data_IF_995025747308
#
_entry.id   IF_995025747308
#
_cell.length_a   1.000
_cell.length_b   1.000
_cell.length_c   1.000
_cell.angle_alpha   90.00
_cell.angle_beta   90.00
_cell.angle_gamma   90.00
#
_symmetry.space_group_name_H-M   'P 1'
#
loop_
_entity.id
_entity.type
_entity.pdbx_description
1 polymer ?
#
# COMPACT_ATOMS: atom_id res chain seq x y z
N UNK A 1 10.14 8.61 18.43
CA UNK A 1 9.62 9.40 17.32
C UNK A 1 9.91 8.82 15.69
N UNK A 2 9.03 7.92 14.91
CA UNK A 2 9.45 7.87 13.72
C UNK A 2 9.18 8.47 12.50
N UNK A 3 10.50 9.03 12.53
CA UNK A 3 11.16 9.47 11.28
C UNK A 3 11.36 8.96 9.70
N UNK A 4 9.87 8.76 9.49
CA UNK A 4 10.26 8.76 7.73
C UNK A 4 11.02 9.70 7.32
N UNK A 5 11.40 8.91 5.82
CA UNK A 5 12.64 9.90 5.37
C UNK A 5 11.40 9.87 3.74
N UNK A 6 10.52 11.25 3.88
CA UNK A 6 10.14 11.89 2.55
C UNK A 6 10.55 11.50 1.18
N UNK A 7 11.80 11.74 1.27
CA UNK A 7 12.58 11.79 -0.74
C UNK A 7 12.70 10.51 -0.60
N UNK A 8 12.85 9.29 0.86
CA UNK A 8 12.95 8.22 0.38
C UNK A 8 12.35 7.07 0.99
N UNK A 9 11.18 7.12 1.11
CA UNK A 9 10.40 5.70 2.28
C UNK A 9 10.85 4.57 2.49
N UNK A 10 11.71 4.08 1.29
CA UNK A 10 11.76 2.50 1.02
C UNK A 10 13.24 2.64 1.72
N UNK A 11 14.17 3.02 2.01
CA UNK A 11 15.12 3.52 2.77
C UNK A 11 14.55 2.86 4.48
N UNK A 12 13.90 3.50 4.85
CA UNK A 12 12.98 3.72 5.99
C UNK A 12 12.47 1.95 6.35
N UNK A 13 11.62 1.52 5.20
CA UNK A 13 11.13 0.39 5.18
C UNK A 13 11.89 -0.96 5.36
N UNK A 14 12.90 -0.69 4.96
CA UNK A 14 13.69 -1.53 4.42
C UNK A 14 14.51 -1.54 6.01
N UNK A 15 14.90 -0.67 6.79
CA UNK A 15 15.49 -0.40 8.19
C UNK A 15 14.19 -1.38 8.75
N UNK A 16 13.25 -1.28 8.59
CA UNK A 16 12.23 -1.48 9.52
C UNK A 16 11.81 -3.08 9.35
N UNK A 17 11.73 -3.15 8.35
CA UNK A 17 11.84 -4.57 7.85
C UNK A 17 13.09 -5.74 8.15
N UNK A 18 14.09 -4.91 9.29
CA UNK A 18 15.63 -5.50 9.94
C UNK A 18 14.58 -5.96 11.60
N UNK A 19 13.66 -4.88 11.72
CA UNK A 19 13.60 -5.01 13.19
C UNK A 19 12.26 -5.56 13.53
N UNK A 20 11.38 -5.41 12.40
CA UNK A 20 9.92 -6.12 12.65
C UNK A 20 9.80 -7.68 11.97
N UNK A 21 10.79 -7.84 10.77
CA UNK A 21 10.84 -8.66 9.73
C UNK A 21 10.43 -8.73 8.16
N UNK A 22 10.22 -9.68 7.55
CA UNK A 22 9.87 -9.80 6.02
C UNK A 22 8.24 -8.94 5.99
N UNK A 23 7.24 -9.02 6.67
CA UNK A 23 5.92 -8.37 6.72
C UNK A 23 5.95 -7.78 8.02
N UNK A 24 4.99 -6.45 7.93
CA UNK A 24 4.75 -5.80 9.11
C UNK A 24 3.63 -4.93 8.42
N UNK A 25 2.95 -4.86 9.69
CA UNK A 25 2.05 -3.71 9.40
C UNK A 25 2.22 -2.12 10.03
N UNK A 26 2.00 -0.94 9.10
CA UNK A 26 2.04 0.42 9.43
C UNK A 26 0.80 0.92 8.94
N UNK A 27 0.23 1.87 10.17
CA UNK A 27 -0.53 2.59 9.98
C UNK A 27 -0.24 4.19 9.33
N UNK A 28 -0.46 4.29 8.15
CA UNK A 28 -0.16 5.58 7.20
C UNK A 28 -1.07 6.58 6.80
N UNK A 29 -1.46 7.64 7.55
CA UNK A 29 -2.71 8.88 7.27
C UNK A 29 -3.83 8.48 7.38
N UNK A 30 -3.76 7.55 8.40
CA UNK A 30 -4.99 6.72 9.41
C UNK A 30 -5.69 5.91 8.73
N UNK A 31 -4.85 5.07 7.34
CA UNK A 31 -4.62 4.20 6.83
C UNK A 31 -3.86 2.79 7.18
N UNK A 32 -4.25 1.86 7.57
CA UNK A 32 -3.47 0.67 7.96
C UNK A 32 -2.96 0.26 6.32
N UNK A 33 -1.42 0.11 6.36
CA UNK A 33 -0.37 -0.32 5.21
C UNK A 33 -0.04 -1.35 5.90
N UNK A 34 0.22 -2.62 5.37
CA UNK A 34 1.28 -3.65 5.10
C UNK A 34 2.41 -4.02 4.54
N UNK A 35 3.23 -3.68 4.26
CA UNK A 35 4.71 -3.77 4.45
C UNK A 35 4.98 -4.93 3.62
N UNK A 36 5.11 -5.74 3.03
CA UNK A 36 6.20 -6.77 2.65
C UNK A 36 7.42 -6.99 1.90
N UNK A 37 8.49 -7.39 2.58
CA UNK A 37 10.22 -7.18 2.23
C UNK A 37 10.41 -7.94 1.48
N UNK A 38 9.98 -9.70 1.78
CA UNK A 38 10.46 -10.38 1.29
C UNK A 38 9.73 -11.08 -0.13
N UNK A 39 10.98 -11.57 -0.95
CA UNK A 39 10.45 -11.58 -3.08
C UNK A 39 9.11 -13.17 -2.46
N UNK A 40 9.83 -13.90 -1.51
CA UNK A 40 8.74 -15.47 -1.89
C UNK A 40 7.15 -14.97 -1.23
N UNK A 41 6.99 -14.26 -0.56
CA UNK A 41 5.78 -13.89 0.55
C UNK A 41 5.25 -12.94 -0.93
N UNK A 42 6.08 -11.72 -1.55
CA UNK A 42 5.42 -10.69 -2.48
C UNK A 42 4.56 -11.50 -3.91
N UNK A 43 5.96 -12.56 -4.10
CA UNK A 43 4.90 -13.34 -5.32
C UNK A 43 3.89 -14.34 -4.94
N UNK A 44 3.42 -14.89 -3.76
CA UNK A 44 2.37 -15.81 -3.11
C UNK A 44 1.18 -14.86 -3.01
N UNK A 45 1.57 -13.30 -2.87
CA UNK A 45 0.50 -12.36 -2.21
C UNK A 45 0.13 -11.85 -4.02
N UNK A 46 0.57 -11.04 -4.60
CA UNK A 46 1.03 -10.52 -5.71
C UNK A 46 0.27 -11.23 -6.75
N UNK A 47 1.22 -12.18 -7.36
CA UNK A 47 1.29 -13.00 -7.84
C UNK A 47 0.58 -14.10 -8.31
N UNK A 48 0.17 -15.53 -7.62
CA UNK A 48 -0.82 -16.31 -7.03
C UNK A 48 -1.76 -16.26 -6.34
N UNK A 49 -1.96 -14.94 -5.66
CA UNK A 49 -3.42 -14.94 -5.18
C UNK A 49 -4.01 -13.42 -5.75
N UNK A 50 -3.11 -12.75 -6.90
CA UNK A 50 -3.41 -11.45 -7.38
C UNK A 50 -5.26 -11.43 -7.35
N UNK A 51 -6.18 -12.17 -7.39
CA UNK A 51 -7.20 -12.16 -7.96
C UNK A 51 -7.95 -11.44 -6.63
N UNK A 52 -7.25 -11.89 -5.07
CA UNK A 52 -7.49 -11.50 -3.67
C UNK A 52 -7.09 -10.15 -3.79
N UNK A 53 -5.69 -9.56 -3.97
CA UNK A 53 -5.04 -8.74 -3.40
C UNK A 53 -5.28 -7.05 -4.78
N UNK A 54 -5.22 -7.81 -5.76
CA UNK A 54 -5.28 -6.92 -6.87
C UNK A 54 -6.44 -6.08 -6.94
N UNK A 55 -6.93 -5.78 -6.27
CA UNK A 55 -8.14 -4.57 -5.84
C UNK A 55 -7.37 -3.26 -5.74
N UNK A 56 -7.49 -2.52 -6.43
CA UNK A 56 -7.79 -1.08 -6.20
C UNK A 56 -7.63 -0.28 -5.05
N UNK A 57 -6.92 0.13 -4.96
CA UNK A 57 -7.24 1.24 -3.56
C UNK A 57 -7.62 2.17 -3.76
N UNK A 58 -9.36 2.88 -3.65
CA UNK A 58 -9.83 3.75 -4.20
C UNK A 58 -9.11 5.13 -3.26
N UNK A 59 -8.71 5.78 -3.36
CA UNK A 59 -8.04 7.20 -3.08
C UNK A 59 -9.15 8.19 -3.49
N UNK A 60 -9.44 8.71 -2.29
CA UNK A 60 -10.59 9.46 -3.02
C UNK A 60 -9.61 11.15 -3.20
N UNK A 61 -8.65 10.89 -4.44
CA UNK A 61 -7.98 12.15 -5.31
C UNK A 61 -9.38 13.10 -5.56
N UNK A 62 -9.08 14.30 -5.07
CA UNK A 62 -9.70 15.75 -5.38
C UNK A 62 -10.38 15.25 -7.14
N UNK A 63 -9.93 14.44 -8.44
CA UNK A 63 -10.60 14.13 -9.37
C UNK A 63 -10.56 12.68 -9.14
N UNK A 64 -11.84 11.80 -9.26
CA UNK A 64 -11.88 10.49 -10.34
C UNK A 64 -11.12 10.37 -11.18
N UNK A 65 -9.93 9.76 -11.22
CA UNK A 65 -9.44 9.47 -12.47
C UNK A 65 -10.24 8.17 -13.38
N UNK A 66 -10.92 7.75 -12.47
CA UNK A 66 -11.76 6.10 -12.95
C UNK A 66 -13.26 7.30 -13.73
N UNK A 67 -13.26 7.38 -15.03
CA UNK A 67 -14.14 8.17 -15.90
C UNK A 67 -15.98 7.34 -15.37
N UNK A 68 -16.25 6.77 -14.43
CA UNK A 68 -17.70 7.09 -14.15
C UNK A 68 -18.00 8.16 -13.91
N UNK A 69 -18.77 8.85 -14.96
CA UNK A 69 -19.61 9.53 -15.51
C UNK A 69 -20.81 9.28 -14.60
N UNK A 70 -20.80 9.11 -13.24
CA UNK A 70 -22.26 8.89 -13.22
C UNK A 70 -23.22 10.59 -12.78
N UNK A 71 -23.78 10.39 -13.78
CA UNK A 71 -24.50 11.27 -14.13
C UNK A 71 -25.80 11.39 -13.20
N UNK A 72 -25.34 12.73 -11.80
CA UNK A 72 -26.73 12.73 -11.57
C UNK A 72 -27.30 13.83 -11.71
N UNK A 73 -28.34 13.12 -12.34
CA UNK A 73 -29.62 14.00 -12.43
C UNK A 73 -30.67 13.29 -11.48
N UNK A 74 -31.56 14.18 -10.59
CA UNK A 74 -31.88 15.52 -10.32
C UNK A 74 -31.21 16.33 -9.23
#
# INVERSE_FOLDING_TARGET
MNRMDLANPWKTYAEWSKIHGPIFKITLMGSETVVVSDEKIALELLDRRSSKYSGRMWFATAEPCIGIVRTFLP
#
